data_IF_776970830666
#
_entry.id   IF_776970830666
#
_cell.length_a   1.000
_cell.length_b   1.000
_cell.length_c   1.000
_cell.angle_alpha   90.00
_cell.angle_beta   90.00
_cell.angle_gamma   90.00
#
_symmetry.space_group_name_H-M   'P 1'
#
loop_
_entity.id
_entity.type
_entity.pdbx_description
1 polymer ?
#
# COMPACT_ATOMS: atom_id res chain seq x y z
N UNK A 1 -50.31 9.28 -12.60
CA UNK A 1 -49.17 8.35 -11.58
C UNK A 1 -48.02 7.22 -11.79
N UNK A 2 -48.39 6.32 -12.88
CA UNK A 2 -47.12 5.05 -12.67
C UNK A 2 -46.52 5.61 -13.58
N UNK A 3 -45.82 6.51 -14.27
CA UNK A 3 -44.61 7.09 -15.20
C UNK A 3 -43.56 7.29 -13.89
N UNK A 4 -44.39 8.19 -12.75
CA UNK A 4 -43.34 8.93 -11.83
C UNK A 4 -42.94 7.26 -10.65
N UNK A 5 -43.16 6.46 -10.65
CA UNK A 5 -43.05 5.34 -10.02
C UNK A 5 -41.87 4.65 -10.61
N UNK A 6 -41.77 4.50 -11.91
CA UNK A 6 -40.77 3.67 -12.80
C UNK A 6 -39.49 4.66 -13.07
N UNK A 7 -39.46 6.04 -12.61
CA UNK A 7 -38.29 6.85 -12.54
C UNK A 7 -37.48 6.41 -10.91
N UNK A 8 -38.59 6.53 -10.35
CA UNK A 8 -37.70 6.15 -8.95
C UNK A 8 -37.51 5.00 -8.82
N UNK A 9 -37.88 3.67 -9.50
CA UNK A 9 -37.25 2.23 -9.35
C UNK A 9 -35.90 1.98 -10.20
N UNK A 10 -35.98 3.06 -11.40
CA UNK A 10 -34.63 2.95 -11.86
C UNK A 10 -33.44 3.39 -11.63
N UNK A 11 -33.82 4.52 -10.65
CA UNK A 11 -32.70 5.40 -9.64
C UNK A 11 -32.26 4.65 -8.29
N UNK A 12 -32.88 3.42 -8.06
CA UNK A 12 -32.37 2.58 -6.86
C UNK A 12 -31.53 1.49 -7.07
N UNK A 13 -31.14 1.02 -8.17
CA UNK A 13 -30.39 -0.11 -8.85
C UNK A 13 -28.99 0.70 -8.68
N UNK A 14 -28.78 1.56 -8.70
CA UNK A 14 -27.39 2.26 -9.45
C UNK A 14 -26.46 2.07 -8.20
N UNK A 15 -27.11 1.84 -6.92
CA UNK A 15 -26.07 2.27 -5.77
C UNK A 15 -25.37 1.51 -5.01
N UNK A 16 -25.49 -0.13 -5.41
CA UNK A 16 -24.91 -1.46 -4.95
C UNK A 16 -23.71 -1.42 -5.72
N UNK A 17 -23.27 -1.19 -6.70
CA UNK A 17 -22.15 -1.56 -7.48
C UNK A 17 -20.92 -1.11 -6.86
N UNK A 18 -19.88 -0.98 -5.62
CA UNK A 18 -19.11 -0.28 -5.24
C UNK A 18 -19.14 -1.25 -3.86
N UNK A 19 -18.60 -2.77 -3.67
CA UNK A 19 -18.11 -3.04 -2.34
C UNK A 19 -16.89 -3.47 -2.78
N UNK A 20 -15.71 -3.41 -2.34
CA UNK A 20 -14.42 -4.09 -2.14
C UNK A 20 -14.83 -4.95 -1.14
N UNK A 21 -14.51 -6.41 -1.95
CA UNK A 21 -14.40 -7.75 -0.95
C UNK A 21 -12.72 -7.47 -0.26
N UNK A 22 -12.56 -7.10 0.84
CA UNK A 22 -11.61 -7.55 1.69
C UNK A 22 -10.72 -8.95 1.65
N UNK A 23 -10.01 -8.91 0.75
CA UNK A 23 -9.18 -10.59 0.80
C UNK A 23 -8.72 -10.19 1.53
N UNK A 24 -8.91 -11.32 2.76
CA UNK A 24 -7.83 -11.79 4.25
C UNK A 24 -6.89 -12.77 3.46
N UNK A 25 -5.93 -12.91 2.95
CA UNK A 25 -5.19 -13.68 2.66
C UNK A 25 -4.61 -14.48 4.62
N UNK A 26 -5.00 -15.61 4.96
CA UNK A 26 -4.24 -15.96 5.85
C UNK A 26 -3.04 -17.07 5.24
N UNK A 27 -1.96 -16.53 5.99
CA UNK A 27 -0.57 -17.09 5.79
C UNK A 27 -0.48 -17.97 7.26
N UNK A 28 -0.73 -19.41 7.34
CA UNK A 28 -0.21 -20.06 8.23
C UNK A 28 0.89 -20.80 7.75
N UNK A 29 1.94 -20.24 8.44
CA UNK A 29 3.46 -20.13 8.33
C UNK A 29 3.84 -21.02 9.99
N UNK A 30 3.69 -22.17 9.97
CA UNK A 30 3.84 -23.15 11.31
C UNK A 30 5.75 -22.97 11.02
N UNK A 31 6.38 -22.20 11.83
CA UNK A 31 7.61 -22.60 12.15
C UNK A 31 8.40 -23.41 13.11
N UNK A 32 8.19 -24.98 12.78
CA UNK A 32 8.58 -25.45 13.49
C UNK A 32 10.18 -25.70 13.48
N UNK A 33 10.80 -24.58 14.33
CA UNK A 33 12.22 -24.70 14.24
C UNK A 33 12.87 -24.49 15.66
N UNK A 34 13.24 -25.99 16.29
CA UNK A 34 13.95 -25.88 17.41
C UNK A 34 15.71 -25.19 16.97
N UNK A 35 15.94 -23.67 16.81
CA UNK A 35 17.32 -23.34 16.18
C UNK A 35 18.38 -22.84 17.34
N UNK A 36 19.14 -23.77 17.56
CA UNK A 36 20.10 -23.38 18.92
C UNK A 36 21.06 -22.28 18.13
N UNK A 37 20.60 -20.92 19.16
CA UNK A 37 21.13 -19.41 18.99
C UNK A 37 22.78 -19.90 18.87
N UNK A 38 23.10 -19.61 17.40
CA UNK A 38 24.49 -19.46 17.47
C UNK A 38 24.63 -17.57 17.21
N UNK A 39 24.94 -16.55 18.00
CA UNK A 39 24.25 -15.30 18.08
C UNK A 39 25.79 -14.63 17.02
N UNK A 40 25.52 -14.96 16.00
CA UNK A 40 26.37 -13.96 15.05
C UNK A 40 25.54 -12.97 14.52
N UNK A 41 26.26 -11.41 15.42
CA UNK A 41 25.67 -10.25 15.10
C UNK A 41 26.24 -9.92 13.67
N UNK A 42 25.79 -9.85 13.15
CA UNK A 42 25.34 -9.12 11.50
C UNK A 42 25.50 -8.10 11.31
N UNK A 43 26.39 -6.86 10.93
CA UNK A 43 26.02 -5.54 10.88
C UNK A 43 24.70 -5.26 9.96
N UNK A 44 23.89 -4.27 10.48
CA UNK A 44 22.84 -4.29 10.00
C UNK A 44 22.54 -2.74 9.15
N UNK A 45 22.75 -2.81 7.91
CA UNK A 45 23.15 -2.34 6.25
C UNK A 45 21.73 -1.57 6.77
N UNK A 46 22.08 -0.35 6.15
CA UNK A 46 20.69 0.50 6.38
C UNK A 46 20.15 0.18 4.85
N UNK A 47 18.85 0.33 4.13
CA UNK A 47 18.23 0.42 3.40
C UNK A 47 18.15 1.79 2.83
N UNK A 48 18.82 2.09 1.63
CA UNK A 48 18.84 3.31 1.05
C UNK A 48 18.58 3.23 -0.44
N UNK A 49 17.37 3.99 -0.81
CA UNK A 49 17.30 4.09 -2.03
C UNK A 49 15.95 4.93 -3.06
N UNK A 50 15.54 5.13 -3.63
CA UNK A 50 14.55 6.17 -4.06
C UNK A 50 13.02 6.12 -3.66
N UNK A 51 13.14 7.13 -3.00
CA UNK A 51 11.03 7.59 -2.97
C UNK A 51 10.79 8.11 -3.70
N UNK A 52 9.24 7.73 -4.30
CA UNK A 52 9.02 8.65 -5.30
C UNK A 52 7.25 9.57 -5.02
N UNK A 53 7.15 10.38 -5.82
CA UNK A 53 5.59 10.84 -5.71
C UNK A 53 5.15 11.69 -6.87
N UNK A 54 3.51 11.60 -7.30
CA UNK A 54 3.20 12.21 -8.53
C UNK A 54 2.57 13.20 -7.97
N UNK A 55 2.53 14.29 -8.22
CA UNK A 55 1.82 15.51 -8.44
C UNK A 55 1.63 16.23 -9.38
N UNK A 56 0.39 16.55 -9.57
CA UNK A 56 -0.19 16.88 -10.93
C UNK A 56 0.68 16.69 -12.25
N UNK A 57 0.43 14.94 -12.35
CA UNK A 57 1.06 14.49 -13.27
C UNK A 57 2.84 14.54 -13.48
N UNK A 58 3.18 15.11 -12.97
CA UNK A 58 4.94 15.23 -12.74
C UNK A 58 5.31 14.22 -11.79
N UNK A 59 6.49 13.29 -12.17
CA UNK A 59 6.93 12.63 -11.10
C UNK A 59 8.25 13.18 -10.32
N UNK A 60 8.51 13.25 -9.19
CA UNK A 60 9.59 13.32 -8.69
C UNK A 60 10.00 12.71 -7.61
N UNK A 61 11.60 12.36 -7.42
CA UNK A 61 12.25 11.21 -6.90
C UNK A 61 13.14 11.70 -5.64
N UNK A 62 13.38 11.03 -4.89
CA UNK A 62 14.63 11.42 -3.72
C UNK A 62 15.12 10.48 -3.30
N UNK A 63 16.30 10.57 -2.75
CA UNK A 63 17.32 9.61 -2.21
C UNK A 63 16.32 9.80 -0.53
N UNK A 64 16.49 8.40 -0.17
CA UNK A 64 15.66 7.81 1.19
C UNK A 64 15.97 6.89 2.30
N UNK A 65 15.91 7.18 3.57
CA UNK A 65 16.65 6.11 4.17
C UNK A 65 15.47 5.39 4.97
N UNK A 66 15.24 4.23 4.37
CA UNK A 66 14.17 3.11 4.91
C UNK A 66 14.34 3.03 6.07
N UNK A 67 15.81 2.53 6.30
CA UNK A 67 15.84 1.99 8.14
C UNK A 67 15.74 2.78 8.86
N UNK A 68 16.05 4.58 8.40
CA UNK A 68 15.90 5.61 9.71
C UNK A 68 15.09 6.60 9.52
N UNK A 69 13.66 6.37 8.48
CA UNK A 69 12.69 6.86 7.82
C UNK A 69 13.01 8.44 8.18
N UNK A 70 14.20 8.83 6.98
CA UNK A 70 14.54 10.24 6.94
C UNK A 70 14.65 10.36 5.30
N UNK A 71 14.50 11.53 4.94
CA UNK A 71 15.32 12.11 3.60
C UNK A 71 16.68 11.82 3.73
N UNK A 72 17.21 12.00 2.44
CA UNK A 72 18.61 12.10 2.24
C UNK A 72 18.84 12.90 1.81
N UNK A 73 18.11 13.34 0.57
CA UNK A 73 18.08 14.66 -0.65
C UNK A 73 16.43 14.98 -0.57
N UNK A 74 16.79 16.31 -1.38
CA UNK A 74 15.34 16.76 -1.66
C UNK A 74 15.02 16.10 -3.04
N UNK A 75 13.19 16.41 -3.19
CA UNK A 75 13.01 16.51 -4.69
C UNK A 75 13.32 16.46 -5.82
N UNK A 76 13.86 15.79 -6.36
CA UNK A 76 14.04 15.94 -7.85
C UNK A 76 12.74 15.73 -8.50
N UNK A 77 13.07 16.56 -9.68
CA UNK A 77 11.80 16.17 -11.05
C UNK A 77 12.62 15.30 -12.04
N UNK A 78 12.02 14.27 -12.27
CA UNK A 78 12.07 13.14 -13.40
C UNK A 78 11.23 13.08 -14.72
#
# INVERSE_FOLDING_TARGET
MKKRILICLASSMFILSICPTIINASSDFSINTTSSINSTVLPKKDIVGYQYKKVNNIIYRRLYNFSANKPLSDWERI
#
